data_IF_511316337444
#
_entry.id   IF_511316337444
#
_cell.length_a   1.000
_cell.length_b   1.000
_cell.length_c   1.000
_cell.angle_alpha   90.00
_cell.angle_beta   90.00
_cell.angle_gamma   90.00
#
_symmetry.space_group_name_H-M   'P 1'
#
loop_
_entity.id
_entity.type
_entity.pdbx_description
1 polymer ?
#
# COMPACT_ATOMS: atom_id res chain seq x y z
N UNK A 1 -45.90 35.76 6.61
CA UNK A 1 -44.46 34.67 6.43
C UNK A 1 -43.74 34.17 7.65
N UNK A 2 -44.09 32.93 7.87
CA UNK A 2 -43.68 31.94 8.74
C UNK A 2 -42.56 32.28 8.90
N UNK A 3 -41.53 32.77 10.23
CA UNK A 3 -40.01 33.07 9.75
C UNK A 3 -39.63 31.15 9.90
N UNK A 4 -39.31 30.54 9.41
CA UNK A 4 -38.89 29.10 10.29
C UNK A 4 -37.42 29.22 10.53
N UNK A 5 -37.68 28.90 12.12
CA UNK A 5 -36.50 29.13 12.92
C UNK A 5 -36.19 28.03 13.44
N UNK A 6 -35.18 27.14 12.68
CA UNK A 6 -34.83 26.04 12.77
C UNK A 6 -34.43 26.11 14.57
N UNK A 7 -35.31 25.00 15.03
CA UNK A 7 -35.22 24.87 16.60
C UNK A 7 -33.95 23.37 16.45
N UNK A 8 -32.55 24.48 17.65
CA UNK A 8 -31.60 23.70 17.26
C UNK A 8 -31.73 22.48 18.63
N UNK A 9 -32.02 21.32 18.00
CA UNK A 9 -32.15 20.00 18.32
C UNK A 9 -30.71 19.34 18.83
N UNK A 10 -30.36 18.61 19.68
CA UNK A 10 -29.55 17.66 20.20
C UNK A 10 -29.09 17.02 18.73
N UNK A 11 -30.41 16.74 17.77
CA UNK A 11 -29.27 15.89 16.81
C UNK A 11 -28.92 16.83 15.87
N UNK A 12 -28.70 18.50 15.61
CA UNK A 12 -28.32 18.94 14.95
C UNK A 12 -26.91 19.04 15.45
N UNK A 13 -26.90 19.08 17.08
CA UNK A 13 -25.31 18.92 17.43
C UNK A 13 -24.52 17.62 17.21
N UNK A 14 -25.24 16.51 17.37
CA UNK A 14 -24.75 15.29 16.64
C UNK A 14 -23.93 15.34 15.33
N UNK A 15 -24.73 15.64 14.62
CA UNK A 15 -24.40 15.91 12.67
C UNK A 15 -23.37 16.78 12.48
N UNK A 16 -23.49 17.89 13.52
CA UNK A 16 -22.14 18.63 13.26
C UNK A 16 -20.98 18.27 14.20
N UNK A 17 -20.91 17.36 14.50
CA UNK A 17 -19.93 16.84 15.60
C UNK A 17 -19.85 15.63 14.84
N UNK A 18 -20.36 15.07 14.00
CA UNK A 18 -19.88 14.34 13.44
C UNK A 18 -19.22 14.20 11.68
N UNK A 19 -19.61 15.60 11.37
CA UNK A 19 -19.21 16.17 10.49
C UNK A 19 -17.79 16.88 10.77
N UNK A 20 -18.00 18.21 11.53
CA UNK A 20 -16.76 18.62 12.10
C UNK A 20 -15.38 17.07 12.13
N UNK A 21 -15.83 16.19 12.93
CA UNK A 21 -14.58 15.29 13.25
C UNK A 21 -14.77 14.13 11.52
N UNK A 22 -15.29 14.18 10.87
CA UNK A 22 -15.24 13.67 9.34
C UNK A 22 -14.59 14.55 8.35
N UNK A 23 -14.58 16.00 8.65
CA UNK A 23 -13.93 16.91 7.53
C UNK A 23 -12.55 16.95 8.60
N UNK A 24 -12.04 16.89 9.56
CA UNK A 24 -10.76 16.56 10.40
C UNK A 24 -9.99 15.53 10.25
N UNK A 25 -10.81 14.38 10.07
CA UNK A 25 -9.77 13.21 9.70
C UNK A 25 -9.60 13.26 8.31
N UNK A 26 -10.02 13.74 7.16
CA UNK A 26 -9.57 13.96 5.87
C UNK A 26 -9.09 14.54 5.85
N UNK A 27 -9.43 15.91 6.47
CA UNK A 27 -8.06 16.68 6.02
C UNK A 27 -6.32 16.46 6.57
N UNK A 28 -6.77 15.91 7.92
CA UNK A 28 -5.41 15.09 8.43
C UNK A 28 -5.24 14.35 7.29
N UNK A 29 -6.12 13.27 6.73
CA UNK A 29 -5.12 12.31 5.97
C UNK A 29 -4.48 12.91 4.37
N UNK A 30 -5.45 13.99 3.74
CA UNK A 30 -5.10 14.73 3.17
C UNK A 30 -3.49 15.75 2.95
N UNK A 31 -3.59 16.73 3.99
CA UNK A 31 -2.26 16.75 4.24
C UNK A 31 -1.06 16.38 4.43
N UNK A 32 -1.23 15.06 5.14
CA UNK A 32 -0.19 14.03 5.13
C UNK A 32 0.12 13.52 3.99
N UNK A 33 -0.85 13.25 3.34
CA UNK A 33 -0.49 12.67 1.29
C UNK A 33 0.38 13.77 1.22
N UNK A 34 -0.22 14.95 0.93
CA UNK A 34 0.73 16.04 0.36
C UNK A 34 1.98 16.03 0.66
N UNK A 35 2.13 16.15 2.06
CA UNK A 35 3.65 16.12 2.66
C UNK A 35 4.97 15.23 2.00
N UNK A 36 3.73 14.11 2.26
CA UNK A 36 4.66 12.58 1.72
C UNK A 36 5.35 13.05 0.06
N UNK A 37 4.27 13.08 -0.70
CA UNK A 37 4.32 13.20 -2.00
C UNK A 37 5.25 14.27 -2.35
N UNK A 38 5.20 15.78 -1.62
CA UNK A 38 6.06 16.48 -1.58
C UNK A 38 7.55 16.22 -0.97
N UNK A 39 7.65 15.59 -0.13
CA UNK A 39 8.81 15.00 0.22
C UNK A 39 10.02 13.97 -0.77
N UNK A 40 8.82 12.85 -1.25
CA UNK A 40 9.17 11.71 -2.13
C UNK A 40 9.89 12.60 -3.19
N UNK A 41 8.90 13.55 -3.99
CA UNK A 41 9.31 14.01 -5.31
C UNK A 41 10.85 15.25 -4.91
N UNK A 42 11.20 15.74 -3.34
CA UNK A 42 12.54 16.89 -3.35
C UNK A 42 13.65 16.00 -3.31
N UNK A 43 13.79 14.85 -3.30
CA UNK A 43 15.31 14.20 -3.63
C UNK A 43 14.88 12.87 -4.42
N UNK A 44 14.94 12.90 -5.98
CA UNK A 44 14.17 11.85 -7.44
C UNK A 44 15.36 11.88 -7.96
N UNK A 45 16.02 10.85 -8.49
CA UNK A 45 16.71 10.89 -9.54
C UNK A 45 15.83 9.76 -10.72
N UNK A 46 16.10 10.46 -11.89
CA UNK A 46 15.24 9.55 -12.93
C UNK A 46 16.15 8.11 -13.14
N UNK A 47 14.96 7.02 -13.33
CA UNK A 47 15.69 5.95 -13.63
C UNK A 47 16.61 5.95 -14.55
N UNK A 48 17.59 4.76 -14.71
CA UNK A 48 18.54 4.61 -16.21
C UNK A 48 17.52 4.52 -17.12
N UNK A 49 17.76 4.45 -18.03
CA UNK A 49 17.01 4.17 -19.57
C UNK A 49 16.90 2.53 -19.89
N UNK A 50 17.91 2.06 -19.33
CA UNK A 50 17.93 0.36 -19.26
C UNK A 50 16.47 0.31 -18.28
N UNK A 51 16.41 0.50 -17.21
CA UNK A 51 15.51 0.45 -16.46
C UNK A 51 14.06 0.71 -16.55
N UNK A 52 14.46 1.49 -17.14
CA UNK A 52 12.63 2.31 -17.63
C UNK A 52 12.03 1.38 -18.67
N UNK A 53 13.08 1.07 -19.68
CA UNK A 53 12.79 0.03 -21.01
C UNK A 53 12.43 -1.01 -20.12
N UNK A 54 13.21 -1.40 -19.05
CA UNK A 54 12.47 -3.23 -18.69
C UNK A 54 10.96 -2.73 -17.79
N UNK A 55 11.27 -1.69 -17.50
CA UNK A 55 10.02 -1.34 -16.68
C UNK A 55 8.75 -0.85 -17.22
N UNK A 56 8.88 -0.49 -18.88
CA UNK A 56 7.96 0.09 -20.14
C UNK A 56 7.49 -1.80 -20.54
N UNK A 57 8.53 -2.76 -20.68
CA UNK A 57 7.70 -4.01 -21.10
C UNK A 57 7.42 -4.47 -20.53
N UNK A 58 7.88 -4.85 -19.06
CA UNK A 58 6.81 -5.08 -18.02
C UNK A 58 5.30 -4.64 -18.15
N UNK A 59 5.03 -3.37 -18.27
CA UNK A 59 4.10 -2.30 -17.87
C UNK A 59 3.30 -2.82 -19.02
N UNK A 60 3.64 -3.25 -20.10
CA UNK A 60 2.91 -3.45 -21.69
C UNK A 60 2.48 -4.53 -21.35
N UNK A 61 3.08 -6.24 -20.47
CA UNK A 61 2.99 -7.32 -20.41
C UNK A 61 1.74 -7.46 -19.06
N UNK A 62 1.74 -6.60 -18.16
CA UNK A 62 0.54 -6.39 -17.26
C UNK A 62 -0.64 -5.59 -17.82
N UNK A 63 -0.55 -5.19 -19.11
CA UNK A 63 -1.91 -4.57 -20.10
C UNK A 63 -2.07 -3.24 -19.08
N UNK A 64 -0.77 -2.55 -19.02
CA UNK A 64 -1.14 -1.26 -18.47
C UNK A 64 -0.76 -0.03 -19.59
N UNK A 65 -2.02 0.43 -20.34
CA UNK A 65 -1.85 1.50 -21.48
C UNK A 65 -1.15 2.98 -20.89
N UNK A 66 -1.25 2.96 -19.71
CA UNK A 66 -0.02 4.36 -19.41
C UNK A 66 0.86 4.23 -19.05
N UNK A 67 1.89 5.34 -19.36
CA UNK A 67 3.21 5.11 -19.21
C UNK A 67 3.01 5.41 -17.71
N UNK A 68 4.17 4.43 -16.92
CA UNK A 68 4.88 4.25 -16.12
C UNK A 68 5.92 5.24 -15.84
N UNK A 69 6.71 6.19 -15.04
CA UNK A 69 7.48 6.55 -14.76
C UNK A 69 8.35 6.09 -13.89
N UNK A 70 10.01 5.07 -14.08
CA UNK A 70 10.49 4.99 -12.94
C UNK A 70 11.94 6.19 -12.45
N UNK A 71 11.55 6.35 -11.04
CA UNK A 71 12.42 6.62 -9.94
C UNK A 71 12.69 6.46 -9.32
N UNK A 72 14.11 7.02 -9.07
CA UNK A 72 15.17 6.23 -7.57
C UNK A 72 15.05 7.04 -6.69
N UNK A 73 15.25 6.92 -5.39
CA UNK A 73 15.31 7.83 -4.22
C UNK A 73 16.34 7.02 -3.50
N UNK A 74 16.73 7.84 -2.14
CA UNK A 74 17.14 7.54 -0.87
C UNK A 74 16.38 7.23 0.14
N UNK A 75 15.43 8.07 -0.09
CA UNK A 75 13.95 8.42 0.70
C UNK A 75 12.96 7.49 0.99
N UNK A 76 12.99 5.88 0.36
CA UNK A 76 12.31 4.94 0.35
C UNK A 76 13.10 3.56 0.97
N UNK A 77 12.82 2.64 1.55
CA UNK A 77 13.48 1.43 2.08
C UNK A 77 12.89 0.46 0.80
N UNK A 78 12.16 0.38 0.74
CA UNK A 78 11.43 -0.51 -0.32
C UNK A 78 10.48 0.12 -1.39
N UNK A 79 10.41 -0.46 -2.65
CA UNK A 79 9.84 -0.06 -3.94
C UNK A 79 8.22 0.48 -3.58
N UNK A 80 7.57 1.91 -3.88
CA UNK A 80 6.62 2.27 -4.11
C UNK A 80 6.15 3.26 -4.81
N UNK A 81 4.61 2.58 -5.23
CA UNK A 81 3.83 3.18 -6.29
C UNK A 81 3.20 4.48 -5.94
N UNK A 82 2.80 5.39 -6.35
CA UNK A 82 2.53 7.00 -6.16
C UNK A 82 2.04 6.54 -7.34
N UNK A 83 1.04 8.31 -7.28
CA UNK A 83 0.34 9.35 -8.35
C UNK A 83 -1.08 8.77 -8.90
N UNK A 84 -2.20 9.39 -8.68
CA UNK A 84 -3.62 8.98 -9.52
C UNK A 84 -3.59 9.19 -10.84
N UNK A 85 -3.03 10.01 -11.63
CA UNK A 85 -3.27 10.18 -12.78
C UNK A 85 -1.51 10.23 -13.78
N UNK A 86 -1.04 10.41 -12.91
CA UNK A 86 0.80 10.32 -13.16
C UNK A 86 1.00 9.37 -12.38
N UNK A 87 1.52 8.02 -13.00
CA UNK A 87 2.25 6.75 -12.36
C UNK A 87 3.34 6.72 -12.49
N UNK A 88 4.00 6.82 -10.88
CA UNK A 88 5.31 6.48 -10.53
C UNK A 88 5.81 5.56 -9.79
N UNK A 89 6.80 4.30 -10.49
CA UNK A 89 7.12 3.95 -9.63
C UNK A 89 8.75 4.36 -8.64
N UNK A 90 8.56 4.27 -7.61
CA UNK A 90 9.44 4.38 -6.93
C UNK A 90 10.94 3.59 -6.40
N UNK A 91 11.79 3.13 -6.40
CA UNK A 91 12.95 2.26 -6.36
C UNK A 91 13.55 3.23 -5.20
N UNK A 92 14.20 2.37 -4.20
CA UNK A 92 15.43 2.89 -3.51
C UNK A 92 16.80 2.66 -4.21
N UNK A 93 17.84 3.40 -3.64
CA UNK A 93 19.11 4.08 -4.30
C UNK A 93 20.00 2.57 -3.73
N UNK A 94 19.91 1.65 -4.66
CA UNK A 94 20.28 0.28 -4.40
C UNK A 94 20.56 -0.52 -5.46
N UNK A 95 21.59 -1.44 -5.94
CA UNK A 95 21.78 -2.19 -7.23
C UNK A 95 20.73 -3.50 -6.62
N UNK A 96 19.68 -3.55 -7.83
CA UNK A 96 19.23 -4.70 -8.08
C UNK A 96 19.33 -5.40 -8.71
N UNK A 97 19.40 -6.59 -8.89
CA UNK A 97 20.19 -8.11 -10.20
C UNK A 97 18.68 -8.03 -10.79
N UNK A 98 18.85 -7.96 -12.21
CA UNK A 98 17.80 -8.01 -13.20
C UNK A 98 16.61 -8.65 -13.08
N UNK A 99 16.36 -9.35 -12.37
CA UNK A 99 15.92 -10.89 -12.16
C UNK A 99 15.03 -10.25 -10.62
N UNK A 100 15.60 -9.72 -9.77
CA UNK A 100 14.80 -8.82 -8.46
C UNK A 100 13.96 -7.89 -9.23
N UNK A 101 14.83 -6.99 -10.20
CA UNK A 101 13.67 -6.10 -10.82
C UNK A 101 12.79 -6.58 -11.48
N UNK A 102 12.67 -7.45 -12.01
CA UNK A 102 11.34 -7.70 -12.84
C UNK A 102 10.59 -8.33 -11.89
N UNK A 103 10.52 -8.91 -10.81
CA UNK A 103 9.74 -9.29 -9.79
C UNK A 103 8.87 -8.47 -8.91
N UNK A 104 9.82 -7.27 -8.42
CA UNK A 104 9.45 -6.11 -8.13
C UNK A 104 8.77 -4.85 -8.94
N UNK A 105 9.13 -4.88 -9.90
CA UNK A 105 8.53 -4.13 -11.04
C UNK A 105 7.24 -4.88 -11.61
N UNK A 106 7.19 -6.09 -11.62
CA UNK A 106 5.88 -6.91 -11.70
C UNK A 106 4.67 -6.13 -11.06
N UNK A 107 5.07 -6.78 -9.13
CA UNK A 107 4.38 -6.50 -8.44
C UNK A 107 3.61 -5.23 -8.32
N UNK A 108 4.84 -4.39 -8.34
CA UNK A 108 4.27 -2.54 -8.63
C UNK A 108 3.35 -2.41 -9.69
N UNK A 109 3.37 -3.55 -11.24
CA UNK A 109 2.35 -2.91 -12.16
C UNK A 109 1.15 -3.80 -11.67
N UNK A 110 1.08 -4.52 -10.94
CA UNK A 110 -0.12 -5.35 -10.19
C UNK A 110 -1.04 -4.09 -9.51
N UNK A 111 -0.34 -3.80 -8.55
CA UNK A 111 -1.16 -2.55 -7.71
C UNK A 111 -1.65 -1.64 -8.89
N UNK A 112 -1.10 -1.16 -9.46
CA UNK A 112 -1.23 0.24 -10.85
C UNK A 112 -2.27 -0.69 -11.92
N UNK A 113 -2.05 -1.80 -12.21
CA UNK A 113 -3.35 -2.57 -13.04
C UNK A 113 -4.92 -2.41 -11.97
N UNK A 114 -4.98 -2.53 -11.24
CA UNK A 114 -5.76 -3.06 -10.27
C UNK A 114 -6.15 -1.55 -9.43
N UNK A 115 -5.66 -0.50 -10.03
CA UNK A 115 -6.21 0.51 -9.42
C UNK A 115 -6.12 0.91 -7.82
N UNK A 116 -5.26 -0.09 -6.98
CA UNK A 116 -5.52 -0.13 -5.67
C UNK A 116 -5.13 1.25 -4.78
N UNK A 117 -4.37 2.20 -5.49
CA UNK A 117 -4.75 3.56 -4.88
C UNK A 117 -5.90 4.15 -4.77
N UNK A 118 -6.78 4.13 -6.00
CA UNK A 118 -8.05 4.38 -5.55
C UNK A 118 -8.99 3.69 -5.01
N UNK A 119 -8.77 2.38 -4.55
CA UNK A 119 -9.16 1.95 -3.27
C UNK A 119 -8.78 2.08 -1.77
N UNK A 120 -7.29 2.14 -2.10
CA UNK A 120 -7.35 2.89 -0.65
C UNK A 120 -7.42 3.97 -0.19
N UNK A 121 -7.76 5.54 -1.38
CA UNK A 121 -8.29 6.82 -0.81
C UNK A 121 -9.63 5.91 -0.74
N UNK A 122 -10.42 5.38 -1.14
CA UNK A 122 -12.00 5.39 -1.14
C UNK A 122 -11.82 5.06 0.54
N UNK A 123 -11.32 3.76 0.78
CA UNK A 123 -10.98 3.14 1.86
C UNK A 123 -10.57 4.11 3.02
N UNK A 124 -10.04 5.63 2.73
CA UNK A 124 -9.61 6.41 3.85
C UNK A 124 -10.83 7.17 3.77
N UNK A 125 -11.56 7.58 2.65
CA UNK A 125 -12.40 8.49 2.96
C UNK A 125 -13.73 7.51 3.50
N UNK A 126 -14.08 6.66 3.40
CA UNK A 126 -14.89 5.78 4.23
C UNK A 126 -14.79 6.03 5.90
N UNK A 127 -13.24 5.83 6.23
CA UNK A 127 -12.47 5.61 7.94
C UNK A 127 -12.73 6.75 8.06
N UNK A 128 -12.93 8.30 7.08
CA UNK A 128 -13.17 9.07 7.12
C UNK A 128 -14.58 9.73 7.88
N UNK A 129 -15.62 8.94 7.00
CA UNK A 129 -17.03 9.18 7.35
C UNK A 129 -17.22 8.38 8.72
N UNK A 130 -16.36 7.62 8.79
CA UNK A 130 -17.23 6.69 10.18
C UNK A 130 -15.15 6.72 11.36
N UNK A 131 -15.28 8.33 11.48
CA UNK A 131 -13.75 7.98 12.23
C UNK A 131 -14.02 7.76 13.13
N UNK A 132 -15.06 7.65 13.87
CA UNK A 132 -15.84 7.01 15.89
C UNK A 132 -15.68 5.53 15.72
N UNK A 133 -15.46 4.75 14.38
CA UNK A 133 -16.08 3.05 14.32
C UNK A 133 -14.55 2.50 14.45
N UNK A 134 -14.08 1.94 15.14
CA UNK A 134 -13.16 1.24 14.85
C UNK A 134 -13.04 -0.13 14.21
N UNK A 135 -14.36 -0.92 13.65
CA UNK A 135 -14.47 -1.43 12.69
C UNK A 135 -13.98 -1.15 11.47
N UNK A 136 -14.18 -0.11 11.23
CA UNK A 136 -13.91 0.60 9.95
C UNK A 136 -12.50 0.92 9.24
N UNK A 137 -11.47 0.77 10.52
CA UNK A 137 -9.94 1.06 10.68
C UNK A 137 -9.21 -0.38 10.41
N UNK A 138 -10.53 -1.47 11.36
CA UNK A 138 -9.69 -2.93 11.09
C UNK A 138 -10.17 -3.65 9.66
N UNK A 139 -11.27 -3.17 8.96
CA UNK A 139 -11.70 -3.17 7.65
C UNK A 139 -10.40 -2.56 6.69
N UNK A 140 -10.10 -1.78 6.62
CA UNK A 140 -8.85 -0.71 6.60
C UNK A 140 -7.33 -1.30 6.19
N UNK A 141 -7.17 -1.98 7.34
CA UNK A 141 -6.45 -2.98 7.51
C UNK A 141 -6.39 -4.14 7.17
N UNK A 142 -7.35 -4.44 6.91
CA UNK A 142 -7.65 -6.06 6.57
C UNK A 142 -7.71 -6.00 4.85
N UNK A 143 -8.22 -5.16 4.13
CA UNK A 143 -8.75 -4.54 2.77
C UNK A 143 -7.04 -4.42 2.54
N UNK A 144 -6.32 -3.54 3.04
CA UNK A 144 -4.63 -3.51 3.02
C UNK A 144 -3.92 -4.46 2.49
N UNK A 145 -4.56 -5.51 3.64
CA UNK A 145 -3.53 -7.23 3.52
C UNK A 145 -3.81 -7.60 2.21
N UNK A 146 -5.67 -7.57 1.74
CA UNK A 146 -6.05 -8.72 0.44
C UNK A 146 -5.15 -7.73 -0.58
N UNK A 147 -4.87 -6.73 -0.43
CA UNK A 147 -4.93 -6.30 -1.61
C UNK A 147 -3.36 -6.51 -2.31
N UNK A 148 -2.48 -6.58 -1.01
CA UNK A 148 -0.76 -6.88 -1.29
C UNK A 148 -1.00 -8.90 -1.91
N UNK A 149 -2.04 -9.39 -1.19
CA UNK A 149 -2.49 -10.92 -1.31
C UNK A 149 -2.04 -11.35 -3.05
N UNK A 150 -3.68 -10.27 -3.04
CA UNK A 150 -3.77 -10.31 -4.61
C UNK A 150 -2.95 -10.00 -5.93
N UNK A 151 -1.65 -9.44 -5.56
CA UNK A 151 -0.76 -8.95 -6.07
C UNK A 151 0.38 -10.05 -5.92
N UNK A 152 0.14 -10.78 -4.82
CA UNK A 152 1.64 -11.67 -5.01
C UNK A 152 1.09 -13.13 -5.38
N UNK A 153 -0.43 -13.19 -5.04
CA UNK A 153 -0.79 -14.67 -5.91
C UNK A 153 -1.35 -14.06 -7.41
N UNK A 154 -0.99 -12.95 -8.13
CA UNK A 154 -1.19 -12.88 -9.79
C UNK A 154 0.80 -13.05 -10.09
N UNK A 155 1.32 -12.77 -9.51
CA UNK A 155 2.92 -12.50 -9.75
C UNK A 155 3.29 -14.12 -9.97
N UNK A 156 2.65 -14.71 -8.74
CA UNK A 156 3.15 -15.91 -8.03
C UNK A 156 2.41 -17.35 -9.11
N UNK A 157 0.89 -17.23 -9.67
CA UNK A 157 0.12 -17.85 -10.59
C UNK A 157 0.79 -17.98 -11.41
N UNK A 158 1.81 -17.29 -12.17
CA UNK A 158 2.12 -17.78 -13.93
C UNK A 158 3.74 -18.36 -13.25
N UNK A 159 4.40 -18.55 -11.93
CA UNK A 159 5.79 -18.96 -12.02
C UNK A 159 5.61 -20.51 -11.79
N UNK A 160 6.72 -21.21 -11.83
CA UNK A 160 7.11 -22.26 -11.17
C UNK A 160 7.32 -22.42 -9.49
N UNK A 161 6.89 -23.54 -8.96
CA UNK A 161 7.83 -23.70 -7.80
C UNK A 161 8.50 -23.15 -7.33
N UNK A 162 9.67 -22.93 -8.09
CA UNK A 162 11.03 -23.04 -7.73
C UNK A 162 11.05 -21.33 -7.96
N UNK A 163 10.39 -20.85 -8.64
CA UNK A 163 10.27 -19.21 -9.28
C UNK A 163 9.63 -18.60 -7.80
N UNK A 164 8.74 -19.16 -7.35
CA UNK A 164 7.86 -19.03 -6.10
C UNK A 164 8.49 -18.81 -4.63
N UNK A 165 9.47 -19.72 -5.05
CA UNK A 165 10.38 -19.29 -3.88
C UNK A 165 11.54 -18.18 -4.00
N UNK A 166 11.62 -18.01 -5.59
CA UNK A 166 12.79 -16.82 -5.38
C UNK A 166 11.77 -15.59 -5.25
N UNK A 167 11.04 -15.27 -5.79
CA UNK A 167 10.25 -14.18 -5.89
C UNK A 167 9.78 -14.13 -3.95
N UNK A 168 9.95 -15.02 -3.21
CA UNK A 168 9.53 -14.64 -1.61
C UNK A 168 10.92 -14.39 -1.22
N UNK A 169 11.92 -14.80 -1.45
CA UNK A 169 13.67 -14.47 -0.78
C UNK A 169 13.58 -12.74 -1.57
N UNK A 170 12.94 -12.39 -2.79
CA UNK A 170 13.37 -11.30 -3.10
C UNK A 170 12.30 -10.31 -2.19
N UNK A 171 11.19 -10.62 -1.92
CA UNK A 171 10.52 -9.96 -0.57
C UNK A 171 11.01 -9.79 0.58
N UNK A 172 10.98 -10.86 1.23
CA UNK A 172 12.28 -11.14 2.20
C UNK A 172 13.22 -10.42 2.31
N UNK A 173 13.85 -10.40 1.86
CA UNK A 173 15.16 -9.48 1.43
C UNK A 173 15.00 -7.66 1.41
N UNK A 174 14.11 -7.61 1.01
CA UNK A 174 13.36 -5.95 0.85
C UNK A 174 12.93 -6.02 2.61
N UNK A 175 12.67 -6.80 2.93
CA UNK A 175 11.92 -6.19 4.83
C UNK A 175 13.01 -6.54 5.62
N UNK A 176 13.82 -7.47 5.06
CA UNK A 176 15.29 -7.33 6.16
C UNK A 176 16.35 -5.83 5.86
N UNK A 177 16.31 -5.24 4.68
CA UNK A 177 16.96 -4.11 4.15
C UNK A 177 15.90 -3.04 5.03
N UNK A 178 14.62 -3.39 5.09
CA UNK A 178 13.36 -2.30 5.84
C UNK A 178 13.90 -2.15 7.20
N UNK A 179 13.86 -3.19 8.04
CA UNK A 179 14.26 -3.64 9.62
C UNK A 179 15.91 -2.67 9.91
N UNK A 180 16.77 -3.65 9.55
CA UNK A 180 18.09 -2.82 9.70
C UNK A 180 17.88 -1.51 9.37
N UNK A 181 17.74 -0.69 8.57
CA UNK A 181 17.73 0.42 8.04
C UNK A 181 16.70 1.19 9.50
N UNK A 182 15.61 1.14 9.56
CA UNK A 182 15.11 0.85 11.04
C UNK A 182 15.71 1.50 12.24
N UNK A 183 16.17 0.63 12.56
CA UNK A 183 16.75 -0.07 13.79
C UNK A 183 18.38 1.00 13.65
N UNK A 184 19.22 1.21 12.77
CA UNK A 184 20.44 2.27 12.17
C UNK A 184 19.66 3.71 12.49
N UNK A 185 18.66 4.25 11.93
CA UNK A 185 17.73 5.53 12.21
C UNK A 185 16.84 5.62 13.01
N UNK A 186 17.04 5.06 14.68
CA UNK A 186 16.53 5.52 15.94
C UNK A 186 17.30 7.10 16.42
N UNK A 187 17.89 7.41 15.78
CA UNK A 187 18.52 8.68 15.92
C UNK A 187 18.49 10.09 14.42
N UNK A 188 17.82 11.05 15.13
CA UNK A 188 17.40 12.05 13.90
C UNK A 188 16.18 12.37 13.02
N UNK A 189 16.20 13.40 12.59
CA UNK A 189 14.71 14.11 11.96
C UNK A 189 14.34 13.75 10.72
N UNK A 190 15.35 12.57 10.19
CA UNK A 190 14.74 11.87 8.92
C UNK A 190 13.51 11.09 9.33
N UNK A 191 13.23 10.83 10.79
CA UNK A 191 12.03 10.16 10.90
C UNK A 191 10.32 10.59 11.50
N UNK A 192 10.41 11.93 10.90
CA UNK A 192 9.06 12.56 10.63
C UNK A 192 8.98 12.56 9.21
N UNK A 193 9.89 12.49 8.34
CA UNK A 193 9.36 11.76 7.04
C UNK A 193 8.95 10.40 6.53
N UNK A 194 9.75 9.56 7.04
CA UNK A 194 9.54 8.46 7.34
C UNK A 194 8.15 7.96 8.14
N UNK A 195 7.85 8.76 9.27
CA UNK A 195 6.45 8.38 9.57
C UNK A 195 6.16 8.73 8.92
N UNK A 196 5.44 10.44 8.32
CA UNK A 196 4.65 10.54 7.43
C UNK A 196 4.33 9.57 6.18
N UNK A 197 5.33 8.74 5.75
CA UNK A 197 5.47 8.08 4.64
C UNK A 197 4.44 6.42 5.36
N UNK A 198 5.12 6.21 6.93
CA UNK A 198 4.27 5.36 7.24
C UNK A 198 3.18 4.96 7.66
N UNK A 199 2.57 6.13 7.79
CA UNK A 199 1.41 7.18 8.43
C UNK A 199 0.78 7.17 7.58
N UNK A 200 0.73 6.92 6.17
CA UNK A 200 0.34 7.02 4.63
C UNK A 200 0.08 5.22 4.54
N UNK A 201 -1.57 4.71 4.78
CA UNK A 201 -1.96 3.43 4.42
C UNK A 201 -1.85 3.28 2.88
N UNK A 202 -1.33 4.09 2.25
CA UNK A 202 -0.51 3.70 0.69
C UNK A 202 0.89 3.27 1.07
N UNK A 203 1.55 2.85 1.80
CA UNK A 203 2.55 2.55 1.62
C UNK A 203 2.72 1.50 2.82
N UNK A 204 2.39 0.11 2.00
CA UNK A 204 2.47 -0.98 3.08
C UNK A 204 3.88 -1.21 4.26
N UNK A 205 3.41 -1.08 5.50
CA UNK A 205 4.31 -1.36 6.61
C UNK A 205 4.17 -2.65 6.69
N UNK A 206 4.50 -3.58 5.87
CA UNK A 206 4.10 -4.84 5.90
C UNK A 206 5.66 -5.80 7.17
N UNK A 207 4.86 -5.78 8.44
CA UNK A 207 5.58 -6.99 9.52
C UNK A 207 5.75 -7.81 9.08
N UNK A 208 7.00 -8.59 8.76
CA UNK A 208 7.06 -9.46 8.61
C UNK A 208 6.39 -11.08 8.96
N UNK A 209 5.70 -11.08 9.70
CA UNK A 209 4.50 -11.85 10.32
C UNK A 209 3.76 -12.07 9.15
N UNK A 210 3.33 -10.54 8.36
CA UNK A 210 2.50 -10.84 7.40
C UNK A 210 3.05 -10.67 5.98
N UNK A 211 4.37 -11.19 5.75
CA UNK A 211 4.95 -11.86 4.55
C UNK A 211 4.65 -13.37 4.50
N UNK A 212 5.35 -13.69 6.31
CA UNK A 212 5.32 -14.94 6.47
C UNK A 212 3.93 -15.69 6.15
N UNK A 213 2.79 -15.04 6.56
CA UNK A 213 1.28 -15.28 6.37
C UNK A 213 0.88 -15.40 4.78
N UNK A 214 1.34 -14.10 4.30
CA UNK A 214 0.88 -14.45 2.57
C UNK A 214 1.72 -15.23 2.14
N UNK A 215 2.92 -15.76 2.35
CA UNK A 215 3.88 -16.46 1.55
C UNK A 215 3.04 -18.14 2.14
N UNK A 216 2.73 -18.39 2.98
CA UNK A 216 2.01 -19.68 3.72
C UNK A 216 0.59 -19.66 2.86
N UNK A 217 -0.43 -18.47 2.92
CA UNK A 217 -1.47 -18.91 2.31
C UNK A 217 -1.12 -19.14 0.39
N UNK A 218 -0.35 -18.71 0.35
CA UNK A 218 0.03 -18.85 -1.84
C UNK A 218 0.60 -20.50 -1.93
N UNK A 219 1.21 -20.83 -0.63
CA UNK A 219 2.00 -22.20 -0.71
C UNK A 219 1.26 -23.29 -0.89
N UNK A 220 0.44 -22.89 0.78
CA UNK A 220 -0.30 -23.91 1.10
C UNK A 220 -1.73 -24.00 1.14
N UNK A 221 -2.60 -23.24 -0.14
CA UNK A 221 -3.66 -22.69 0.45
C UNK A 221 -4.87 -23.78 0.55
N UNK A 222 -4.36 -25.32 0.98
CA UNK A 222 -5.38 -26.44 1.00
C UNK A 222 -5.48 -26.52 2.58
N UNK A 223 -4.50 -26.26 3.40
CA UNK A 223 -4.12 -26.58 4.91
C UNK A 223 -5.36 -25.31 5.65
N UNK A 224 -5.56 -23.87 5.00
CA UNK A 224 -6.61 -23.46 5.72
C UNK A 224 -7.89 -23.04 5.35
N UNK A 225 -8.40 -23.53 3.84
CA UNK A 225 -9.61 -24.15 3.35
C UNK A 225 -10.59 -25.30 4.39
N UNK A 226 -9.44 -26.18 4.83
CA UNK A 226 -9.64 -27.53 5.88
C UNK A 226 -10.14 -26.67 7.13
N UNK A 227 -9.57 -25.97 7.74
CA UNK A 227 -9.64 -25.17 9.02
C UNK A 227 -11.19 -24.54 8.91
N UNK A 228 -11.18 -23.44 7.83
CA UNK A 228 -12.21 -22.80 7.33
C UNK A 228 -13.35 -23.58 7.53
N UNK A 229 -13.45 -25.00 6.62
CA UNK A 229 -14.66 -25.59 6.44
C UNK A 229 -14.75 -26.10 7.98
N UNK A 230 -13.63 -26.44 8.37
CA UNK A 230 -14.01 -27.76 9.97
C UNK A 230 -14.19 -26.79 11.25
N UNK A 231 -14.29 -25.48 11.12
CA UNK A 231 -15.07 -24.59 12.20
C UNK A 231 -16.00 -23.88 11.21
N UNK A 232 -16.55 -23.74 9.57
CA UNK A 232 -17.84 -23.95 9.96
C UNK A 232 -19.05 -24.46 9.59
N UNK A 233 -17.80 -26.75 9.55
CA UNK A 233 -19.19 -27.48 10.15
C UNK A 233 -19.28 -27.69 11.54
N UNK A 234 -18.53 -27.32 12.78
CA UNK A 234 -18.32 -27.18 14.13
C UNK A 234 -19.82 -26.29 14.61
N UNK A 235 -19.83 -24.92 13.66
CA UNK A 235 -20.90 -24.01 14.07
C UNK A 235 -22.52 -23.79 13.24
N UNK A 236 -22.43 -25.49 12.54
CA UNK A 236 -23.77 -25.81 12.32
C UNK A 236 -24.01 -26.98 12.71
#
# INVERSE_FOLDING_TARGET
DVLFVPEFTWLNLLVAVWIAGSVIYISRVMIKYYKAVKALKANVIDGTPEMQAKLDLISQKCGIRRKVKLKITDCVISPVTYGFFNLVILIPNREFDDRDFGYIATHECCHIKNKDIWIKLLTEIYCGIFWWNPFAHLLKKDLTYCLELRCDKRVTSKLSENRCTVYYEVLVTQMKAYKEQKESEKSDRETALKSALVGMSFVTNDKGEKIISRMEMILYPKKKQTIINNVVTALM
#
